data_IF_390332740936
#
_entry.id   IF_390332740936
#
_cell.length_a   1.000
_cell.length_b   1.000
_cell.length_c   1.000
_cell.angle_alpha   90.00
_cell.angle_beta   90.00
_cell.angle_gamma   90.00
#
_symmetry.space_group_name_H-M   'P 1'
#
loop_
_entity.id
_entity.type
_entity.pdbx_description
1 polymer ?
#
# COMPACT_ATOMS: atom_id res chain seq x y z
N UNK A 1 37.11 8.50 28.92
CA UNK A 1 35.55 8.26 27.91
C UNK A 1 34.98 9.42 27.06
N UNK A 2 35.20 8.73 26.14
CA UNK A 2 34.18 9.45 25.06
C UNK A 2 33.41 8.57 24.40
N UNK A 3 32.33 8.91 24.93
CA UNK A 3 30.98 8.64 24.18
C UNK A 3 31.22 7.88 22.46
N UNK A 4 31.62 7.01 21.95
CA UNK A 4 31.22 6.90 20.38
C UNK A 4 29.99 7.99 19.42
N UNK A 5 30.09 8.63 18.67
CA UNK A 5 29.27 9.42 18.67
C UNK A 5 28.40 8.21 17.62
N UNK A 6 26.94 7.54 18.11
CA UNK A 6 26.50 6.77 16.82
C UNK A 6 26.07 7.44 15.84
N UNK A 7 26.15 7.18 14.64
CA UNK A 7 25.33 7.91 13.66
C UNK A 7 23.95 8.15 13.95
N UNK A 8 22.76 9.02 13.93
CA UNK A 8 21.25 8.67 13.52
C UNK A 8 20.98 8.20 12.44
N UNK A 9 20.18 7.41 11.97
CA UNK A 9 19.32 6.70 10.84
C UNK A 9 18.15 7.15 11.22
N UNK A 10 16.96 7.16 10.59
CA UNK A 10 15.48 6.80 10.90
C UNK A 10 15.31 6.15 9.48
N UNK A 11 14.50 4.97 9.42
CA UNK A 11 13.62 4.03 8.65
C UNK A 11 12.21 4.42 8.44
N UNK A 12 11.66 4.40 7.81
CA UNK A 12 10.46 4.52 7.22
C UNK A 12 9.54 2.99 6.35
N UNK A 13 8.42 2.49 6.86
CA UNK A 13 7.80 1.37 5.99
C UNK A 13 6.63 1.85 5.50
N UNK A 14 6.47 2.05 4.43
CA UNK A 14 5.33 2.48 3.78
C UNK A 14 4.55 1.35 3.14
N UNK A 15 3.53 0.90 3.11
CA UNK A 15 2.83 -0.28 2.62
C UNK A 15 1.41 0.65 1.67
N UNK A 16 1.36 -0.03 0.58
CA UNK A 16 0.34 0.48 -0.60
C UNK A 16 -0.43 -1.31 -0.27
N UNK A 17 -1.85 -0.92 0.11
CA UNK A 17 -2.63 -2.26 -0.16
C UNK A 17 -3.78 -1.65 -1.61
N UNK A 18 -3.47 -2.59 -2.36
CA UNK A 18 -4.58 -2.64 -3.37
C UNK A 18 -5.64 -3.99 -3.20
N UNK A 19 -7.09 -3.93 -3.12
CA UNK A 19 -7.80 -4.85 -3.21
C UNK A 19 -9.16 -4.67 -4.25
N UNK A 20 -9.76 -5.78 -4.83
CA UNK A 20 -10.84 -5.86 -5.25
C UNK A 20 -11.92 -7.05 -5.11
N UNK A 21 -12.82 -6.55 -4.84
CA UNK A 21 -14.16 -6.96 -4.53
C UNK A 21 -15.46 -6.88 -5.49
N UNK A 22 -15.36 -7.93 -5.51
CA UNK A 22 -16.77 -8.93 -6.34
C UNK A 22 -18.12 -9.22 -5.93
N UNK A 23 -18.92 -8.16 -5.90
CA UNK A 23 -20.27 -8.16 -5.40
C UNK A 23 -19.86 -8.32 -3.89
N UNK A 24 -20.71 -9.33 -2.99
CA UNK A 24 -20.71 -9.55 -1.43
C UNK A 24 -20.02 -11.14 -1.55
N UNK A 25 -19.07 -11.51 -2.31
CA UNK A 25 -18.73 -13.19 -2.76
C UNK A 25 -17.17 -12.66 -1.90
N UNK A 26 -17.01 -12.96 -1.18
CA UNK A 26 -15.44 -12.77 0.21
C UNK A 26 -14.36 -13.89 -1.09
N UNK A 27 -14.54 -14.55 -1.60
CA UNK A 27 -13.66 -16.02 -2.12
C UNK A 27 -13.23 -15.50 -3.37
N UNK A 28 -13.70 -14.31 -4.08
CA UNK A 28 -13.39 -13.32 -5.11
C UNK A 28 -12.04 -12.12 -4.63
N UNK A 29 -12.11 -12.13 -3.32
CA UNK A 29 -11.71 -11.05 -2.81
C UNK A 29 -9.89 -11.70 -3.49
N UNK A 30 -9.46 -10.27 -4.34
CA UNK A 30 -8.04 -10.09 -4.72
C UNK A 30 -7.43 -9.11 -4.26
N UNK A 31 -6.17 -9.70 -3.20
CA UNK A 31 -5.76 -8.39 -2.71
C UNK A 31 -3.76 -8.61 -3.42
N UNK A 32 -3.29 -7.29 -3.33
CA UNK A 32 -1.77 -7.10 -3.67
C UNK A 32 -1.32 -5.96 -2.60
N UNK A 33 -0.33 -6.37 -1.66
CA UNK A 33 -0.15 -5.55 -0.76
C UNK A 33 1.35 -5.09 -1.54
N UNK A 34 1.59 -4.16 -1.29
CA UNK A 34 3.33 -3.61 -2.50
C UNK A 34 3.98 -2.75 -0.75
N UNK A 35 5.33 -2.58 -0.32
CA UNK A 35 5.44 -1.82 0.01
C UNK A 35 7.04 -1.69 -0.18
N UNK A 36 7.11 0.20 0.44
CA UNK A 36 8.52 0.33 0.56
C UNK A 36 9.53 0.43 1.77
N UNK A 37 11.04 0.15 1.89
CA UNK A 37 11.65 0.79 2.86
C UNK A 37 12.80 1.42 2.66
N UNK A 38 12.30 2.17 3.34
CA UNK A 38 13.17 3.92 3.31
C UNK A 38 14.54 4.19 4.39
N UNK A 39 15.38 4.36 3.79
CA UNK A 39 16.47 4.93 5.36
C UNK A 39 16.84 6.62 4.90
N UNK A 40 16.18 7.46 5.99
CA UNK A 40 16.43 8.53 5.92
C UNK A 40 17.80 8.88 6.67
N UNK A 41 18.55 9.45 6.01
CA UNK A 41 20.05 9.85 7.08
C UNK A 41 19.99 11.93 6.82
N UNK A 42 20.53 12.33 8.07
CA UNK A 42 20.54 13.69 8.51
C UNK A 42 21.47 14.58 7.42
N UNK A 43 21.23 15.44 7.30
CA UNK A 43 22.43 16.51 5.92
C UNK A 43 23.68 16.95 6.43
N UNK A 44 24.03 16.78 8.18
CA UNK A 44 25.29 16.38 8.33
C UNK A 44 26.27 15.06 8.07
N UNK A 45 25.53 14.31 7.89
CA UNK A 45 26.01 12.70 7.07
C UNK A 45 27.25 13.35 5.97
N UNK A 46 27.27 13.83 5.59
CA UNK A 46 27.77 14.15 4.46
C UNK A 46 29.52 14.62 4.46
N UNK A 47 29.16 15.62 5.70
CA UNK A 47 30.65 15.89 6.20
C UNK A 47 31.32 14.91 7.21
N UNK A 48 30.50 14.34 7.87
CA UNK A 48 30.75 13.19 8.77
C UNK A 48 31.70 12.14 7.71
N UNK A 49 31.26 11.83 6.69
CA UNK A 49 31.61 10.87 5.85
C UNK A 49 32.76 11.59 5.20
N UNK A 50 32.80 12.75 4.85
CA UNK A 50 34.48 13.29 4.03
C UNK A 50 35.79 13.59 5.97
N UNK A 51 35.14 13.05 6.73
CA UNK A 51 36.10 13.35 7.85
C UNK A 51 36.65 12.15 8.29
N UNK A 52 35.60 11.04 7.88
CA UNK A 52 36.02 9.70 8.40
C UNK A 52 36.03 8.60 7.13
N UNK A 53 36.73 8.17 6.02
CA UNK A 53 37.25 7.63 5.06
C UNK A 53 36.81 5.97 4.98
N UNK A 54 36.77 5.26 6.14
CA UNK A 54 36.55 4.52 6.34
C UNK A 54 35.16 4.19 7.86
N UNK A 55 34.19 4.88 7.34
CA UNK A 55 32.92 4.24 7.92
C UNK A 55 32.78 2.96 8.80
N UNK A 56 31.76 3.00 9.94
CA UNK A 56 31.28 1.72 10.18
C UNK A 56 30.15 1.75 9.28
N UNK A 57 30.49 0.18 9.28
CA UNK A 57 29.40 -0.51 7.70
C UNK A 57 28.14 -0.74 8.56
N UNK A 58 26.83 -0.13 7.49
CA UNK A 58 25.51 -0.16 8.18
C UNK A 58 24.92 -1.59 7.67
N UNK A 59 24.60 -1.82 8.49
CA UNK A 59 24.11 -2.95 8.49
C UNK A 59 22.72 -3.03 9.34
N UNK A 60 21.86 -4.37 8.52
CA UNK A 60 20.22 -4.05 9.01
C UNK A 60 19.74 -5.30 9.08
N UNK A 61 18.51 -5.43 9.55
CA UNK A 61 18.33 -6.98 9.41
C UNK A 61 16.73 -6.27 9.35
N UNK A 62 15.89 -7.42 8.90
CA UNK A 62 14.50 -7.21 8.63
C UNK A 62 13.71 -8.21 9.39
N UNK A 63 12.74 -7.59 9.93
CA UNK A 63 12.10 -8.84 10.96
C UNK A 63 10.86 -9.30 10.07
N UNK A 64 10.37 -10.57 10.83
CA UNK A 64 9.04 -11.15 10.07
C UNK A 64 8.92 -10.86 8.73
N UNK A 65 10.11 -11.17 7.81
CA UNK A 65 10.53 -11.47 6.20
C UNK A 65 9.91 -12.49 5.73
N UNK A 66 9.18 -13.40 6.35
CA UNK A 66 8.11 -14.77 6.36
C UNK A 66 7.69 -15.12 7.58
N UNK A 67 6.33 -14.84 7.13
CA UNK A 67 5.10 -14.68 8.04
C UNK A 67 4.56 -16.71 7.72
N UNK A 68 5.30 -17.55 7.34
CA UNK A 68 4.94 -19.28 7.04
C UNK A 68 5.03 -19.44 9.02
N UNK A 69 4.43 -20.21 9.31
CA UNK A 69 4.19 -20.86 10.70
C UNK A 69 4.95 -21.88 10.96
N UNK A 70 5.73 -22.19 10.17
CA UNK A 70 6.63 -23.47 9.54
C UNK A 70 7.88 -23.24 11.18
N UNK A 71 8.16 -24.12 11.69
CA UNK A 71 9.43 -24.03 12.79
C UNK A 71 10.90 -23.64 11.42
N UNK A 72 11.13 -22.60 11.54
CA UNK A 72 12.49 -22.46 11.06
C UNK A 72 12.90 -21.09 11.98
N UNK A 73 14.02 -21.06 12.42
CA UNK A 73 14.76 -20.01 12.91
C UNK A 73 14.95 -18.71 11.61
N UNK A 74 14.55 -18.70 11.16
CA UNK A 74 14.98 -17.64 9.59
C UNK A 74 13.78 -16.84 9.11
N UNK A 75 13.14 -16.30 10.65
CA UNK A 75 12.54 -14.96 10.23
C UNK A 75 12.62 -13.70 10.15
N UNK A 76 14.23 -13.45 10.26
CA UNK A 76 14.84 -12.44 9.72
C UNK A 76 15.69 -12.57 8.61
N UNK A 77 16.20 -11.27 7.96
CA UNK A 77 17.07 -11.49 6.61
C UNK A 77 18.30 -10.37 7.30
N UNK A 78 18.98 -10.23 7.08
CA UNK A 78 20.13 -9.16 7.29
C UNK A 78 20.76 -8.92 5.67
N UNK A 79 20.79 -7.44 5.81
CA UNK A 79 21.72 -6.72 4.68
C UNK A 79 22.69 -6.01 5.30
N UNK A 80 23.51 -5.86 4.05
CA UNK A 80 24.82 -5.16 4.54
C UNK A 80 24.91 -4.02 3.07
N UNK A 81 24.67 -3.04 3.85
CA UNK A 81 25.05 -1.63 2.78
C UNK A 81 26.12 -1.50 2.15
N UNK A 82 26.58 -1.09 0.91
CA UNK A 82 27.77 -0.48 -0.06
C UNK A 82 28.00 0.63 0.75
N UNK A 83 28.85 0.97 1.15
CA UNK A 83 29.59 2.69 2.18
C UNK A 83 29.56 2.86 1.01
N UNK A 84 30.85 2.85 0.12
CA UNK A 84 31.06 3.64 -1.07
C UNK A 84 30.32 4.19 -2.24
N UNK A 85 29.27 3.40 -2.39
CA UNK A 85 28.07 3.53 -3.19
C UNK A 85 26.92 4.73 -2.53
N UNK A 86 26.79 4.48 -0.87
CA UNK A 86 25.96 5.13 -0.31
C UNK A 86 26.60 6.95 -0.28
N UNK A 87 28.01 6.90 0.21
CA UNK A 87 28.55 8.11 0.19
C UNK A 87 28.31 8.97 -0.92
N UNK A 88 28.80 8.20 -2.37
CA UNK A 88 28.58 8.58 -3.26
C UNK A 88 27.57 9.26 -3.72
N UNK A 89 26.21 8.63 -3.57
CA UNK A 89 25.03 8.59 -3.82
C UNK A 89 24.23 9.91 -2.71
N UNK A 90 24.63 9.92 -1.04
CA UNK A 90 24.37 10.83 -0.54
C UNK A 90 25.29 12.00 -0.80
N UNK A 91 26.40 12.46 -1.62
CA UNK A 91 27.01 13.35 -1.63
C UNK A 91 26.39 13.67 -2.63
N UNK A 92 26.08 13.52 -3.64
CA UNK A 92 25.19 13.70 -4.96
C UNK A 92 23.86 14.56 -4.70
N UNK A 93 23.33 13.78 -3.98
CA UNK A 93 22.03 14.15 -4.01
C UNK A 93 22.06 15.66 -3.11
N UNK A 94 22.76 15.84 -1.85
CA UNK A 94 23.37 16.66 -1.08
C UNK A 94 23.79 18.38 -2.08
N UNK A 95 24.64 17.71 -3.20
CA UNK A 95 24.85 19.05 -4.03
C UNK A 95 23.30 19.31 -4.51
N UNK A 96 22.59 18.15 -5.45
CA UNK A 96 21.21 18.70 -5.92
C UNK A 96 20.58 19.41 -4.94
N UNK A 97 20.50 18.83 -3.70
CA UNK A 97 19.74 19.38 -2.97
C UNK A 97 20.25 20.20 -1.89
N UNK A 98 20.95 21.38 -1.55
CA UNK A 98 21.61 21.55 -0.42
C UNK A 98 20.75 22.16 0.75
N UNK A 99 19.63 22.18 0.88
CA UNK A 99 18.60 22.90 1.69
C UNK A 99 17.77 21.60 2.28
N UNK A 100 18.44 20.68 2.16
CA UNK A 100 17.07 19.00 2.81
C UNK A 100 17.91 18.93 3.75
N UNK A 101 16.98 19.03 4.93
CA UNK A 101 17.57 18.19 6.03
C UNK A 101 17.55 16.86 6.34
N UNK A 102 17.07 16.31 5.62
CA UNK A 102 16.95 14.53 5.65
C UNK A 102 17.19 14.29 4.09
N UNK A 103 18.19 13.08 3.84
CA UNK A 103 18.01 12.37 2.41
C UNK A 103 17.71 11.33 2.53
N UNK A 104 16.71 10.58 1.53
CA UNK A 104 15.80 9.51 1.87
C UNK A 104 16.81 8.53 0.65
N UNK A 105 16.83 7.49 1.14
CA UNK A 105 17.51 6.26 0.16
C UNK A 105 16.62 4.92 0.19
N UNK A 106 16.09 5.11 -0.87
CA UNK A 106 14.96 3.68 -1.11
C UNK A 106 15.97 2.07 -0.68
N UNK A 107 15.69 1.40 0.08
CA UNK A 107 16.56 0.59 0.60
C UNK A 107 15.64 -0.86 -0.16
N UNK A 108 14.57 -1.07 0.28
CA UNK A 108 13.54 -2.23 -0.26
C UNK A 108 12.46 -2.03 -1.15
N UNK A 109 12.32 -2.49 -2.35
CA UNK A 109 10.74 -2.49 -2.59
C UNK A 109 10.33 -4.03 -2.37
N UNK A 110 9.20 -4.65 -1.49
CA UNK A 110 8.64 -5.94 -1.48
C UNK A 110 7.26 -5.74 -1.98
N UNK A 111 6.76 -6.93 -2.57
CA UNK A 111 5.77 -7.52 -2.11
C UNK A 111 4.87 -8.66 -1.61
N UNK A 112 4.20 -8.62 -0.67
CA UNK A 112 3.27 -9.54 -0.50
C UNK A 112 2.31 -9.84 -1.28
N UNK A 113 2.24 -11.59 -1.84
CA UNK A 113 1.61 -12.44 -2.51
C UNK A 113 1.11 -13.07 -1.56
N UNK A 114 -0.59 -12.90 -1.14
CA UNK A 114 -1.39 -13.55 -0.56
C UNK A 114 -2.12 -14.45 -1.52
N UNK A 115 -1.89 -15.41 -1.66
CA UNK A 115 -2.79 -16.35 -2.62
C UNK A 115 -3.99 -16.80 -1.84
N UNK A 116 -5.12 -16.71 -2.75
CA UNK A 116 -6.46 -16.53 -2.15
C UNK A 116 -6.62 -18.51 -2.34
N UNK A 117 -7.04 -19.23 -1.77
CA UNK A 117 -6.80 -20.38 -1.75
C UNK A 117 -8.63 -20.35 -2.45
N UNK A 118 -8.29 -20.87 -3.77
CA UNK A 118 -9.18 -21.33 -4.94
C UNK A 118 -8.99 -22.99 -4.93
N UNK A 119 -10.42 -23.52 -3.80
CA UNK A 119 -10.45 -25.03 -4.21
C UNK A 119 -10.74 -25.41 -5.11
N UNK A 120 -10.04 -26.53 -5.81
CA UNK A 120 -10.69 -27.19 -6.69
C UNK A 120 -10.80 -26.95 -7.99
N UNK A 121 -10.03 -27.09 -9.11
CA UNK A 121 -10.20 -28.19 -10.25
C UNK A 121 -8.90 -28.00 -10.91
N UNK A 122 -8.19 -29.56 -11.39
CA UNK A 122 -7.01 -29.86 -12.14
C UNK A 122 -6.78 -28.88 -13.19
N UNK A 123 -5.37 -28.84 -13.23
CA UNK A 123 -4.39 -28.61 -14.34
C UNK A 123 -3.36 -28.69 -14.48
N UNK A 124 -2.13 -30.31 -13.68
CA UNK A 124 -1.54 -30.38 -13.56
C UNK A 124 -0.93 -30.19 -15.46
N UNK A 125 -0.35 -29.45 -15.99
CA UNK A 125 0.72 -29.56 -16.57
C UNK A 125 1.30 -28.17 -17.45
N UNK A 126 2.47 -27.84 -17.59
CA UNK A 126 3.04 -26.84 -18.34
C UNK A 126 2.77 -25.59 -17.97
N UNK A 127 3.68 -25.11 -17.12
CA UNK A 127 4.48 -23.17 -17.30
C UNK A 127 4.91 -23.72 -16.21
N UNK A 128 6.41 -24.39 -16.21
CA UNK A 128 7.47 -24.26 -14.60
C UNK A 128 8.63 -23.21 -15.07
N UNK A 129 8.41 -22.56 -16.22
CA UNK A 129 9.26 -21.63 -17.07
C UNK A 129 8.84 -20.04 -17.34
N UNK A 130 7.83 -19.40 -16.47
CA UNK A 130 7.51 -18.13 -16.82
C UNK A 130 7.61 -17.42 -15.27
N UNK A 131 8.36 -17.46 -14.54
CA UNK A 131 9.02 -16.51 -13.68
C UNK A 131 9.65 -15.79 -14.61
N UNK A 132 9.54 -14.90 -14.99
CA UNK A 132 9.66 -13.66 -15.98
C UNK A 132 9.78 -12.43 -14.74
N UNK A 133 11.06 -12.19 -13.98
CA UNK A 133 11.11 -11.46 -13.14
C UNK A 133 11.46 -10.31 -14.56
N UNK A 134 10.50 -9.08 -14.24
CA UNK A 134 10.20 -7.85 -15.08
C UNK A 134 11.38 -6.79 -14.40
N UNK A 135 12.78 -7.08 -14.19
CA UNK A 135 13.67 -6.30 -13.93
C UNK A 135 13.65 -5.14 -15.17
N UNK A 136 12.86 -3.74 -14.79
CA UNK A 136 12.79 -2.66 -15.55
C UNK A 136 13.70 -1.74 -14.43
N UNK A 137 14.70 -1.71 -15.39
CA UNK A 137 15.78 -0.49 -15.83
C UNK A 137 15.99 0.42 -14.46
N UNK A 138 16.32 0.69 -12.99
CA UNK A 138 16.59 1.87 -12.08
C UNK A 138 18.26 2.11 -12.52
N UNK A 139 18.39 3.36 -12.70
CA UNK A 139 19.53 4.09 -13.12
C UNK A 139 20.81 3.30 -12.35
N UNK A 140 22.13 2.85 -13.07
CA UNK A 140 23.20 2.59 -12.39
C UNK A 140 24.16 2.90 -11.53
N UNK A 141 23.26 3.37 -10.35
CA UNK A 141 24.27 3.55 -9.04
C UNK A 141 23.62 2.67 -7.81
N UNK A 142 22.50 1.93 -7.81
CA UNK A 142 21.98 1.01 -6.90
C UNK A 142 22.02 -0.18 -7.73
N UNK A 143 22.58 -1.12 -7.49
CA UNK A 143 22.98 -2.55 -7.79
C UNK A 143 21.92 -3.10 -6.59
N UNK A 144 20.70 -2.35 -5.93
CA UNK A 144 19.78 -2.16 -5.08
C UNK A 144 19.62 -3.86 -4.75
N UNK A 145 19.71 -4.26 -3.90
CA UNK A 145 18.57 -5.61 -3.89
C UNK A 145 17.25 -5.09 -4.03
N UNK A 146 16.55 -5.53 -4.94
CA UNK A 146 15.21 -5.96 -5.62
C UNK A 146 15.11 -7.44 -4.31
N UNK A 147 14.49 -7.31 -3.51
CA UNK A 147 14.37 -8.65 -2.91
C UNK A 147 12.78 -8.48 -3.80
N UNK A 148 12.86 -9.43 -4.75
CA UNK A 148 11.29 -9.91 -4.66
C UNK A 148 11.52 -11.12 -3.28
N UNK A 149 10.79 -10.68 -2.40
CA UNK A 149 10.17 -10.96 -1.34
C UNK A 149 8.80 -12.03 -1.89
N UNK A 150 8.47 -12.94 -2.90
CA UNK A 150 7.51 -13.58 -3.22
C UNK A 150 6.84 -14.78 -2.04
N UNK A 151 5.38 -14.20 -1.49
CA UNK A 151 4.83 -15.26 -1.09
C UNK A 151 4.96 -15.09 0.29
N UNK A 152 3.19 -15.21 0.54
CA UNK A 152 2.53 -15.39 2.10
C UNK A 152 0.87 -15.37 2.17
N UNK A 153 1.18 -16.91 2.26
CA UNK A 153 -0.11 -16.87 2.41
C UNK A 153 -1.30 -16.39 3.35
N UNK A 154 -2.37 -15.87 2.88
CA UNK A 154 -4.35 -15.83 3.66
C UNK A 154 -4.96 -15.38 3.09
N UNK A 155 -6.37 -15.92 3.54
CA UNK A 155 -7.49 -15.66 2.33
C UNK A 155 -7.66 -14.32 1.74
N UNK A 156 -7.90 -13.74 0.71
CA UNK A 156 -7.91 -12.31 0.29
C UNK A 156 -8.22 -11.69 1.18
N UNK A 157 -9.88 -11.56 1.66
CA UNK A 157 -10.62 -10.65 2.29
C UNK A 157 -9.94 -10.34 3.85
N UNK A 158 -9.18 -11.28 4.56
CA UNK A 158 -8.69 -11.30 6.04
C UNK A 158 -7.78 -10.46 6.14
N UNK A 159 -7.17 -10.41 4.40
CA UNK A 159 -6.02 -9.33 4.25
C UNK A 159 -6.17 -7.81 4.01
N UNK A 160 -7.53 -7.68 3.85
CA UNK A 160 -8.19 -6.10 3.74
C UNK A 160 -8.27 -5.51 5.00
N UNK A 161 -7.52 -4.49 5.14
CA UNK A 161 -8.19 -3.45 6.27
C UNK A 161 -9.26 -2.97 6.63
N UNK A 162 -10.07 -2.68 5.43
CA UNK A 162 -11.38 -2.58 5.13
C UNK A 162 -12.61 -3.45 4.36
N UNK A 163 -13.09 -4.23 4.69
CA UNK A 163 -13.83 -5.03 3.75
C UNK A 163 -14.71 -4.67 3.35
N UNK A 164 -14.72 -4.84 2.03
CA UNK A 164 -16.82 -3.84 1.56
C UNK A 164 -17.20 -4.89 0.39
N UNK A 165 -18.49 -4.63 0.40
CA UNK A 165 -19.68 -5.50 -0.02
C UNK A 165 -20.75 -4.30 -0.73
N UNK A 166 -20.78 -4.26 -2.30
CA UNK A 166 -22.03 -3.45 -3.13
C UNK A 166 -22.69 -4.20 -3.10
N UNK A 167 -23.91 -3.23 -3.38
CA UNK A 167 -24.93 -3.88 -4.38
C UNK A 167 -25.60 -2.30 -5.07
N UNK A 168 -26.59 -2.75 -5.84
CA UNK A 168 -26.86 -2.41 -7.07
C UNK A 168 -28.04 -2.53 -7.23
N UNK A 169 -29.83 -1.70 -7.37
CA UNK A 169 -30.43 -1.84 -7.65
C UNK A 169 -30.77 -0.71 -8.76
N UNK A 170 -30.71 -1.11 -10.46
CA UNK A 170 -30.93 -0.39 -11.53
C UNK A 170 -32.44 -0.42 -11.84
N UNK A 171 -33.02 0.46 -11.56
CA UNK A 171 -34.32 0.61 -12.65
C UNK A 171 -34.30 1.66 -13.44
N UNK A 172 -35.27 1.53 -14.83
CA UNK A 172 -35.35 2.56 -16.04
C UNK A 172 -35.34 4.09 -15.63
N UNK A 173 -35.99 4.20 -14.27
CA UNK A 173 -35.90 5.79 -13.80
C UNK A 173 -35.20 6.31 -12.54
N UNK A 174 -34.50 4.68 -12.09
CA UNK A 174 -33.91 5.03 -10.84
C UNK A 174 -33.44 4.11 -10.45
N UNK A 175 -31.94 4.59 -9.50
CA UNK A 175 -31.01 3.73 -9.10
C UNK A 175 -30.49 4.13 -7.72
N UNK A 176 -30.91 2.46 -6.79
CA UNK A 176 -29.96 2.22 -5.53
C UNK A 176 -28.70 1.63 -5.49
N UNK A 177 -28.23 2.78 -4.58
CA UNK A 177 -26.65 2.03 -4.40
C UNK A 177 -26.70 1.58 -3.14
N UNK A 178 -26.02 0.64 -2.23
CA UNK A 178 -25.83 0.54 -1.17
C UNK A 178 -24.34 -0.04 -1.10
N UNK A 179 -23.47 0.10 0.00
CA UNK A 179 -21.85 -0.02 -0.05
C UNK A 179 -21.90 -0.11 1.83
N UNK A 180 -21.58 -1.47 2.11
CA UNK A 180 -21.54 -1.89 3.34
C UNK A 180 -20.44 -2.07 3.68
N UNK A 181 -19.46 -1.19 4.69
CA UNK A 181 -18.00 -1.83 4.75
C UNK A 181 -18.35 -2.17 6.52
N UNK A 182 -16.90 -2.98 6.44
CA UNK A 182 -15.68 -3.63 7.74
C UNK A 182 -14.94 -3.27 8.28
N UNK A 183 -14.85 -2.42 9.27
CA UNK A 183 -13.01 -2.47 9.60
C UNK A 183 -12.58 -3.68 9.90
N UNK A 184 -11.18 -4.19 9.42
CA UNK A 184 -10.95 -5.56 9.94
C UNK A 184 -9.29 -5.65 10.57
N UNK A 185 -9.47 -5.69 11.84
CA UNK A 185 -8.75 -5.92 12.34
C UNK A 185 -6.99 -6.48 12.43
N UNK A 186 -7.65 -7.86 11.69
CA UNK A 186 -6.73 -8.94 11.67
C UNK A 186 -5.83 -8.98 10.74
N UNK A 187 -6.55 -7.64 9.39
CA UNK A 187 -5.40 -7.27 8.39
C UNK A 187 -4.30 -6.47 9.20
N UNK A 188 -4.13 -6.04 10.24
CA UNK A 188 -2.99 -5.56 11.01
C UNK A 188 -2.08 -6.45 11.82
N UNK A 189 -1.24 -5.61 12.05
CA UNK A 189 -0.40 -6.26 12.97
C UNK A 189 -0.69 -5.61 14.53
N UNK A 190 -0.67 -4.05 14.32
CA UNK A 190 -1.46 -3.22 15.63
C UNK A 190 -2.63 -2.35 15.22
N UNK A 191 -3.98 -2.46 15.61
CA UNK A 191 -5.40 -1.99 15.09
C UNK A 191 -4.91 -0.50 15.19
N UNK A 192 -5.03 -0.06 14.02
CA UNK A 192 -5.11 1.36 13.80
C UNK A 192 -5.73 2.34 13.20
N UNK A 193 -6.61 3.46 13.23
CA UNK A 193 -7.73 4.12 12.83
C UNK A 193 -7.19 3.84 10.79
N UNK A 194 -8.26 3.76 10.33
CA UNK A 194 -8.08 4.32 9.16
C UNK A 194 -8.63 6.03 9.04
N UNK A 195 -7.53 6.61 7.85
CA UNK A 195 -8.16 7.77 8.55
C UNK A 195 -8.03 8.49 6.92
N UNK A 196 -8.99 9.32 6.86
CA UNK A 196 -9.39 9.80 5.76
C UNK A 196 -10.10 9.02 4.45
N UNK A 197 -11.15 8.69 5.02
CA UNK A 197 -11.63 7.28 4.21
C UNK A 197 -12.59 7.95 3.69
N UNK A 198 -12.45 7.99 2.04
CA UNK A 198 -13.03 8.47 0.82
C UNK A 198 -13.92 7.08 0.05
N UNK A 199 -15.13 7.52 0.00
CA UNK A 199 -15.90 6.31 -1.31
C UNK A 199 -16.27 7.35 -2.50
N UNK A 200 -15.85 6.84 -3.45
CA UNK A 200 -16.28 7.09 -4.73
C UNK A 200 -16.78 6.15 -5.45
N UNK A 201 -17.90 6.74 -6.20
CA UNK A 201 -18.40 5.94 -7.32
C UNK A 201 -19.46 7.08 -8.76
N UNK A 202 -18.90 6.18 -9.76
CA UNK A 202 -19.46 7.02 -10.96
C UNK A 202 -21.39 6.17 -10.81
N UNK A 203 -22.07 7.66 -11.07
CA UNK A 203 -23.72 7.27 -11.50
C UNK A 203 -23.98 7.33 -12.73
N UNK A 204 -23.88 6.23 -13.72
CA UNK A 204 -24.21 7.27 -15.29
C UNK A 204 -25.62 6.88 -15.15
N UNK A 205 -26.37 7.21 -16.38
CA UNK A 205 -27.95 7.40 -16.56
C UNK A 205 -28.86 8.09 -16.40
N UNK A 206 -27.86 9.59 -16.71
CA UNK A 206 -28.23 11.10 -16.73
C UNK A 206 -29.27 11.38 -15.60
N UNK A 207 -28.48 11.29 -14.23
CA UNK A 207 -28.59 11.45 -13.22
C UNK A 207 -29.26 13.34 -13.01
N UNK A 208 -30.55 13.13 -12.78
CA UNK A 208 -30.61 14.44 -12.61
C UNK A 208 -31.42 14.91 -11.04
N UNK A 209 -31.23 13.97 -10.27
CA UNK A 209 -31.50 13.89 -8.95
C UNK A 209 -30.73 13.30 -7.94
N UNK A 210 -30.83 13.41 -6.94
CA UNK A 210 -30.31 12.45 -5.69
C UNK A 210 -31.28 12.71 -4.69
N UNK A 211 -32.21 11.69 -4.27
CA UNK A 211 -33.32 11.32 -3.57
C UNK A 211 -32.86 11.37 -1.88
N UNK A 212 -32.71 10.23 -1.82
CA UNK A 212 -32.23 10.08 -0.84
C UNK A 212 -30.28 9.86 -0.31
N UNK A 213 -30.17 10.11 0.40
CA UNK A 213 -28.32 9.82 0.82
C UNK A 213 -28.31 9.41 2.43
N UNK A 214 -27.62 8.12 2.88
CA UNK A 214 -27.25 8.28 4.03
C UNK A 214 -25.64 7.70 4.35
N UNK A 215 -25.03 7.85 4.98
CA UNK A 215 -24.97 9.20 5.63
C UNK A 215 -24.54 10.70 4.36
N UNK A 216 -24.48 11.91 4.86
CA UNK A 216 -24.25 12.72 4.12
C UNK A 216 -23.23 12.80 2.99
N UNK A 217 -23.66 12.77 1.69
CA UNK A 217 -22.55 12.71 0.49
C UNK A 217 -22.56 14.29 -0.26
N UNK A 218 -21.83 14.00 -0.96
CA UNK A 218 -20.97 15.03 -1.78
C UNK A 218 -21.52 14.52 -3.98
N UNK A 219 -22.89 15.08 -4.58
CA UNK A 219 -22.85 14.91 -5.83
C UNK A 219 -22.08 15.83 -6.80
N UNK A 220 -21.35 15.36 -7.53
CA UNK A 220 -20.53 16.09 -8.68
C UNK A 220 -21.16 15.98 -10.06
N UNK A 221 -21.98 16.75 -10.77
CA UNK A 221 -22.62 16.94 -11.29
C UNK A 221 -21.48 16.58 -12.83
N UNK A 222 -20.55 17.23 -12.69
CA UNK A 222 -20.02 17.84 -13.85
C UNK A 222 -19.30 16.21 -14.05
N UNK A 223 -18.92 15.30 -13.14
CA UNK A 223 -18.15 14.11 -13.33
C UNK A 223 -19.16 13.23 -13.13
N UNK A 224 -20.19 12.97 -12.78
CA UNK A 224 -21.13 12.43 -12.71
C UNK A 224 -20.74 10.89 -11.64
N UNK A 225 -20.46 11.62 -10.18
CA UNK A 225 -20.35 10.93 -9.43
C UNK A 225 -20.36 11.26 -7.83
N UNK A 226 -20.49 10.53 -7.13
CA UNK A 226 -20.93 10.63 -5.09
C UNK A 226 -19.76 10.33 -5.06
N UNK A 227 -19.37 11.14 -3.67
CA UNK A 227 -18.35 11.27 -2.77
C UNK A 227 -18.77 11.23 -1.20
N UNK A 228 -18.73 9.92 -0.28
CA UNK A 228 -18.30 10.23 0.70
C UNK A 228 -17.20 10.64 1.04
N UNK A 229 -17.23 10.92 2.48
CA UNK A 229 -15.83 11.09 3.15
C UNK A 229 -16.48 10.88 4.48
N UNK A 230 -15.22 9.91 4.93
CA UNK A 230 -15.26 9.57 6.44
C UNK A 230 -13.87 10.16 7.56
N UNK A 231 -14.10 10.72 8.56
CA UNK A 231 -12.62 11.12 8.80
C UNK A 231 -12.37 9.99 9.43
N UNK A 232 -12.25 8.70 10.26
CA UNK A 232 -11.82 7.68 11.24
C UNK A 232 -12.85 6.58 10.54
N UNK A 233 -11.84 5.39 10.36
CA UNK A 233 -12.94 4.43 11.08
C UNK A 233 -11.56 3.19 11.75
N UNK A 234 -12.61 2.68 12.74
CA UNK A 234 -11.63 1.99 13.66
C UNK A 234 -12.22 1.30 14.83
N UNK A 235 -11.94 0.50 15.82
CA UNK A 235 -13.05 -0.08 16.95
C UNK A 235 -13.69 0.51 17.56
N UNK A 236 -12.97 1.89 17.77
CA UNK A 236 -13.75 2.53 18.87
C UNK A 236 -15.05 3.45 17.63
N UNK A 237 -14.79 3.38 16.60
CA UNK A 237 -15.73 4.02 15.73
C UNK A 237 -17.10 3.71 15.93
N UNK A 238 -18.10 4.45 15.75
CA UNK A 238 -19.53 3.77 15.77
C UNK A 238 -20.06 2.43 15.42
N UNK A 239 -20.65 1.58 15.75
CA UNK A 239 -20.49 0.17 16.00
C UNK A 239 -19.46 -0.72 15.61
N UNK A 240 -18.36 -0.54 15.78
CA UNK A 240 -17.03 -0.84 16.10
C UNK A 240 -16.71 -0.61 14.52
N UNK A 241 -16.66 0.21 13.69
CA UNK A 241 -16.03 0.17 12.20
C UNK A 241 -16.64 -0.27 11.45
N UNK A 242 -18.18 -1.07 11.61
CA UNK A 242 -19.22 -1.45 10.73
C UNK A 242 -19.89 -0.32 10.56
N UNK A 243 -20.71 0.00 9.08
CA UNK A 243 -21.29 0.74 8.13
C UNK A 243 -21.53 0.24 7.09
N UNK A 244 -22.99 1.44 7.10
CA UNK A 244 -24.06 1.49 5.62
C UNK A 244 -23.65 2.55 4.77
N UNK A 245 -23.53 2.82 3.43
CA UNK A 245 -23.66 3.62 3.19
C UNK A 245 -24.42 3.94 1.53
N UNK A 246 -25.80 4.64 1.58
CA UNK A 246 -27.21 4.56 1.00
C UNK A 246 -26.97 5.56 -0.16
N UNK A 247 -27.70 5.21 -1.09
CA UNK A 247 -28.16 6.51 -1.83
C UNK A 247 -29.17 5.98 -3.09
N UNK A 248 -30.07 6.96 -3.14
CA UNK A 248 -31.21 6.80 -4.19
C UNK A 248 -31.10 7.65 -5.43
N UNK A 249 -31.34 7.67 -6.40
CA UNK A 249 -30.89 8.32 -7.80
C UNK A 249 -31.90 8.31 -8.48
N UNK A 250 -32.52 9.65 -9.45
CA UNK A 250 -33.52 9.54 -10.44
C UNK A 250 -32.73 9.87 -11.59
N UNK A 251 -33.20 9.20 -12.62
CA UNK A 251 -32.51 9.06 -14.18
C UNK A 251 -33.34 9.78 -14.89
N UNK A 252 -32.73 10.41 -16.08
CA UNK A 252 -33.12 10.43 -17.42
C UNK A 252 -32.84 9.70 -18.38
N UNK A 253 -32.20 9.11 -18.38
CA UNK A 253 -31.92 8.07 -19.24
C UNK A 253 -31.23 6.66 -19.05
N UNK A 254 -31.96 6.17 -18.01
CA UNK A 254 -31.86 5.02 -17.39
C UNK A 254 -31.74 3.28 -18.36
N UNK A 255 -31.67 2.65 -17.71
CA UNK A 255 -31.18 2.19 -16.15
C UNK A 255 -29.31 2.18 -16.31
N UNK A 256 -28.64 2.81 -15.20
CA UNK A 256 -27.33 2.78 -14.78
C UNK A 256 -26.59 1.85 -15.14
N UNK A 257 -25.71 1.59 -15.42
CA UNK A 257 -24.81 0.42 -15.57
C UNK A 257 -23.91 0.38 -14.25
N UNK A 258 -23.85 -0.51 -13.37
CA UNK A 258 -23.13 -0.32 -12.38
C UNK A 258 -21.91 -0.05 -12.45
N UNK A 259 -20.86 0.97 -11.91
CA UNK A 259 -19.19 1.33 -11.92
C UNK A 259 -18.77 0.76 -11.05
N UNK A 260 -17.46 0.65 -10.57
CA UNK A 260 -16.42 0.98 -9.86
C UNK A 260 -16.68 1.46 -8.32
N UNK A 261 -16.66 0.83 -7.36
CA UNK A 261 -16.53 1.52 -6.16
C UNK A 261 -15.12 2.03 -6.34
N UNK A 262 -14.71 3.35 -5.45
CA UNK A 262 -13.61 3.56 -5.35
C UNK A 262 -13.11 4.23 -4.00
N UNK A 263 -12.44 2.77 -3.28
CA UNK A 263 -11.81 3.65 -1.63
C UNK A 263 -10.63 4.35 -1.33
N UNK A 264 -10.53 5.44 -0.68
CA UNK A 264 -9.21 5.60 -0.30
C UNK A 264 -9.24 5.66 0.90
N UNK A 265 -7.85 5.56 1.47
CA UNK A 265 -7.31 6.06 2.96
C UNK A 265 -6.35 6.28 3.32
N UNK A 266 -5.71 6.61 4.06
CA UNK A 266 -4.19 6.64 4.89
C UNK A 266 -4.65 5.55 6.47
N UNK A 267 -3.49 5.16 6.58
CA UNK A 267 -3.04 4.77 8.51
C UNK A 267 -1.14 4.92 8.57
N UNK A 268 -1.29 5.38 9.82
CA UNK A 268 -0.15 5.67 10.35
C UNK A 268 0.15 4.70 11.70
N UNK A 269 0.84 4.15 12.06
CA UNK A 269 1.14 3.51 13.11
C UNK A 269 1.50 2.03 13.55
N UNK A 270 1.42 1.44 12.17
CA UNK A 270 1.39 0.18 11.52
C UNK A 270 1.83 -0.35 10.14
N UNK A 271 1.86 -1.39 10.34
CA UNK A 271 2.13 -2.31 9.12
C UNK A 271 1.38 -3.21 9.03
N UNK A 272 0.75 -3.69 7.31
CA UNK A 272 -0.32 -4.69 7.03
C UNK A 272 0.86 -6.44 6.74
N UNK A 273 2.22 -6.21 6.79
CA UNK A 273 3.57 -7.28 6.75
C UNK A 273 3.77 -7.50 8.19
N UNK A 274 3.52 -6.80 9.25
CA UNK A 274 4.43 -7.07 10.34
C UNK A 274 5.83 -6.31 10.62
N UNK A 275 6.15 -6.38 9.37
CA UNK A 275 7.93 -6.06 9.19
C UNK A 275 8.52 -4.90 9.71
N UNK A 276 9.33 -5.74 10.73
CA UNK A 276 9.90 -4.48 11.54
C UNK A 276 10.99 -4.75 10.61
N UNK A 277 12.56 -3.76 11.60
CA UNK A 277 13.83 -2.91 11.09
C UNK A 277 14.61 -2.73 12.57
N UNK A 278 16.01 -3.97 12.86
CA UNK A 278 16.92 -3.72 13.36
C UNK A 278 18.18 -3.38 12.92
N UNK A 279 18.84 -2.65 13.37
CA UNK A 279 20.51 -2.14 13.44
C UNK A 279 21.22 -3.20 13.75
N UNK A 280 22.50 -3.69 12.70
CA UNK A 280 23.41 -4.85 13.22
C UNK A 280 24.63 -4.03 13.15
N UNK A 281 25.48 -4.65 14.64
CA UNK A 281 26.63 -3.46 14.80
C UNK A 281 26.75 -2.43 15.23
N UNK A 282 28.22 -1.89 15.33
CA UNK A 282 28.31 -0.30 16.33
C UNK A 282 28.40 0.70 15.12
N UNK A 283 27.82 2.34 15.56
CA UNK A 283 28.60 2.93 14.25
C UNK A 283 27.11 3.80 14.25
N UNK A 284 25.58 3.29 14.14
CA UNK A 284 24.26 3.79 14.01
C UNK A 284 23.57 3.48 14.94
N UNK A 285 22.87 4.32 15.16
CA UNK A 285 20.80 4.20 16.01
C UNK A 285 20.18 4.40 15.08
N UNK A 286 19.19 4.25 15.48
CA UNK A 286 17.43 4.43 14.47
C UNK A 286 17.15 5.38 15.91
N UNK A 287 16.95 6.99 15.04
CA UNK A 287 16.53 7.72 15.70
C UNK A 287 14.69 7.84 15.31
N UNK A 288 14.10 7.52 14.78
CA UNK A 288 12.84 6.79 14.36
C UNK A 288 12.31 5.80 13.27
N UNK A 289 11.47 5.17 13.97
CA UNK A 289 10.97 4.14 12.71
C UNK A 289 9.32 4.46 12.20
N UNK A 290 8.95 4.61 11.36
CA UNK A 290 7.95 5.16 11.09
C UNK A 290 6.87 4.63 10.06
N UNK A 291 6.35 3.78 10.38
CA UNK A 291 5.35 2.74 9.78
C UNK A 291 3.83 3.29 9.43
N UNK A 292 3.59 2.98 8.28
CA UNK A 292 2.28 3.73 7.70
C UNK A 292 1.80 2.51 6.59
N UNK A 293 0.51 2.52 6.25
CA UNK A 293 0.09 2.28 4.73
C UNK A 293 -0.88 3.08 4.39
N UNK A 294 -1.31 3.25 3.31
CA UNK A 294 -2.60 3.68 2.50
C UNK A 294 -2.92 2.74 1.37
N UNK A 295 -4.33 3.03 1.10
CA UNK A 295 -5.26 2.18 0.31
C UNK A 295 -5.82 2.36 -0.95
N UNK A 296 -5.66 2.31 -2.05
CA UNK A 296 -6.65 2.23 -2.87
C UNK A 296 -7.62 0.86 -3.18
N UNK A 297 -8.47 0.81 -2.72
CA UNK A 297 -9.80 -0.03 -3.14
C UNK A 297 -10.39 -0.17 -4.21
N UNK A 298 -10.50 -0.70 -5.31
CA UNK A 298 -11.17 -0.84 -6.34
C UNK A 298 -12.07 -1.88 -6.61
N UNK A 299 -13.69 -1.71 -6.49
CA UNK A 299 -14.67 -2.79 -6.86
C UNK A 299 -14.66 -2.71 -8.24
N UNK A 300 -14.14 -3.38 -9.07
CA UNK A 300 -13.94 -3.44 -10.57
C UNK A 300 -14.27 -4.33 -11.64
N UNK A 301 -14.62 -4.26 -12.13
CA UNK A 301 -14.49 -5.93 -13.33
C UNK A 301 -13.22 -6.11 -13.92
N UNK A 302 -12.52 -7.34 -13.33
CA UNK A 302 -11.51 -7.77 -13.83
C UNK A 302 -10.53 -7.26 -14.84
N UNK A 303 -11.18 -6.77 -16.02
CA UNK A 303 -10.21 -6.55 -17.56
C UNK A 303 -9.88 -4.85 -17.48
N UNK A 304 -10.97 -3.93 -16.28
CA UNK A 304 -10.32 -2.74 -16.68
C UNK A 304 -8.94 -2.44 -15.56
N UNK A 305 -8.84 -3.46 -14.76
CA UNK A 305 -6.94 -3.14 -13.89
C UNK A 305 -6.14 -3.43 -14.37
N UNK A 306 -6.22 -4.15 -15.52
CA UNK A 306 -5.27 -4.50 -16.47
C UNK A 306 -5.18 -3.02 -17.33
N UNK A 307 -5.78 -2.61 -17.63
CA UNK A 307 -5.67 -0.51 -17.92
C UNK A 307 -5.43 0.34 -17.05
N UNK A 308 -6.07 0.24 -15.56
CA UNK A 308 -4.89 1.18 -14.79
C UNK A 308 -3.71 0.80 -13.92
N UNK A 309 -3.73 -0.55 -13.50
CA UNK A 309 -2.01 -1.00 -13.57
C UNK A 309 -1.62 -0.47 -14.84
N UNK A 310 -1.64 -0.90 -16.13
CA UNK A 310 -0.91 -0.11 -17.19
C UNK A 310 -0.97 1.37 -17.30
N UNK A 311 -2.09 2.09 -17.06
CA UNK A 311 -2.13 3.69 -16.82
C UNK A 311 -1.49 4.26 -15.93
N UNK A 312 -1.42 3.63 -14.26
CA UNK A 312 -0.50 3.86 -13.41
C UNK A 312 1.29 3.82 -13.72
N UNK A 313 1.64 2.54 -14.69
CA UNK A 313 2.84 2.30 -14.86
C UNK A 313 3.58 3.18 -15.82
N UNK A 314 2.49 3.79 -16.66
CA UNK A 314 2.56 4.82 -18.10
C UNK A 314 3.01 5.98 -17.49
N UNK A 315 1.93 6.46 -16.43
CA UNK A 315 2.05 7.96 -15.42
C UNK A 315 3.44 7.67 -14.75
N UNK A 316 4.04 6.83 -14.36
CA UNK A 316 4.79 6.97 -13.42
C UNK A 316 6.38 6.56 -14.10
N UNK A 317 6.19 6.51 -15.57
CA UNK A 317 7.25 6.97 -16.67
C UNK A 317 7.17 7.46 -17.05
N UNK A 318 6.14 9.13 -17.03
CA UNK A 318 6.18 9.86 -17.84
C UNK A 318 6.59 10.75 -16.94
N UNK A 319 6.48 10.60 -15.58
CA UNK A 319 7.43 11.66 -14.13
C UNK A 319 8.73 11.60 -13.59
N UNK A 320 9.35 10.15 -14.63
CA UNK A 320 10.59 10.02 -14.57
C UNK A 320 11.11 10.16 -15.84
N UNK A 321 11.13 10.83 -16.28
CA UNK A 321 11.53 11.63 -17.95
C UNK A 321 11.83 12.95 -17.75
#
# INVERSE_FOLDING_TARGET
MGAQDTLPVAAAFTETVNAYFKGADPSKCIVKITGEMVLSFPAGITRHFANNPSPAALTFRVINFSSDNTQNDANTKEFWVNMPNLMTHLKKVSEQKPQATYYNVDMLKYQMNRDGDGDGDEKRDRDRDRDTCWAQTLPEILTSLVLDVTKVSAQGIQSTPLNLAVNWRCEPASTDLRIDYKYNTDAMTTAVALNNVQFLVPIDGGVTKLQAVLPPAVWNAEQQRILWKIPDISQKSENGGVGSLLARFQLSEGPSKPSPLVVQFTSEGSTLSGCDIELVGAGYRFSLIKKRFAAVLAIKRMFEMIRIILEEFLLFKQTLG
#
